data_IF_900002185587
#
_entry.id   IF_900002185587
#
_cell.length_a   1.000
_cell.length_b   1.000
_cell.length_c   1.000
_cell.angle_alpha   90.00
_cell.angle_beta   90.00
_cell.angle_gamma   90.00
#
_symmetry.space_group_name_H-M   'P 1'
#
loop_
_entity.id
_entity.type
_entity.pdbx_description
1 polymer ?
#
# COMPACT_ATOMS: atom_id res chain seq x y z
N UNK A 1 13.09 0.63 -2.56
CA UNK A 1 12.26 0.02 -1.76
C UNK A 1 12.97 -1.20 -0.93
N UNK A 2 14.18 -1.36 -2.24
CA UNK A 2 14.90 -2.96 -1.29
C UNK A 2 15.96 -2.31 -0.09
N UNK A 3 16.52 -0.93 0.32
CA UNK A 3 17.23 -0.78 1.38
C UNK A 3 16.23 -1.11 2.25
N UNK A 4 14.50 -0.30 2.17
CA UNK A 4 14.10 -0.77 3.54
C UNK A 4 13.64 -1.89 4.24
N UNK A 5 14.35 -3.23 3.66
CA UNK A 5 14.30 -4.58 3.95
C UNK A 5 14.97 -4.62 5.17
N UNK A 6 16.60 -3.82 5.01
CA UNK A 6 17.25 -3.70 6.19
C UNK A 6 16.87 -2.90 7.71
N UNK A 7 15.70 -2.53 7.45
CA UNK A 7 14.92 -2.16 8.85
C UNK A 7 14.03 -2.67 9.14
N UNK A 8 13.60 -3.69 8.35
CA UNK A 8 12.41 -4.89 8.65
C UNK A 8 12.68 -5.88 9.95
N UNK A 9 12.23 -5.60 11.07
CA UNK A 9 12.65 -6.69 11.75
C UNK A 9 12.17 -8.07 11.88
N UNK A 10 12.73 -9.43 11.59
CA UNK A 10 12.08 -10.59 11.61
C UNK A 10 12.74 -11.54 11.52
N UNK A 11 12.97 -13.12 11.50
CA UNK A 11 13.27 -14.39 10.88
C UNK A 11 12.26 -15.19 10.22
N UNK A 12 12.25 -15.72 9.48
CA UNK A 12 11.91 -16.10 8.42
C UNK A 12 10.41 -15.84 7.29
N UNK A 13 11.34 -14.35 6.98
CA UNK A 13 10.51 -13.61 6.46
C UNK A 13 11.07 -13.19 5.04
N UNK A 14 9.99 -13.94 3.69
CA UNK A 14 10.34 -13.76 2.35
C UNK A 14 9.70 -12.17 2.09
N UNK A 15 10.77 -11.96 1.02
CA UNK A 15 10.78 -10.68 0.28
C UNK A 15 10.33 -10.57 -1.46
N UNK A 16 9.45 -10.25 -1.82
CA UNK A 16 9.04 -9.74 -3.36
C UNK A 16 9.29 -9.00 -3.59
N UNK A 17 10.17 -7.99 -4.34
CA UNK A 17 9.86 -6.93 -4.86
C UNK A 17 9.72 -6.75 -6.30
N UNK A 18 8.80 -6.84 -7.05
CA UNK A 18 8.63 -6.59 -8.50
C UNK A 18 9.22 -5.26 -8.81
N UNK A 19 9.91 -5.32 -10.23
CA UNK A 19 10.72 -4.23 -10.79
C UNK A 19 9.33 -3.80 -11.70
N UNK A 20 9.09 -2.05 -11.45
CA UNK A 20 8.25 -1.04 -12.62
C UNK A 20 9.10 -1.18 -13.67
N UNK A 21 8.30 -1.61 -15.43
CA UNK A 21 9.29 -1.45 -16.05
C UNK A 21 9.72 0.04 -16.58
N UNK A 22 10.73 0.53 -17.09
CA UNK A 22 11.43 2.11 -17.02
C UNK A 22 11.15 2.98 -15.44
N UNK A 23 11.51 2.18 -14.64
CA UNK A 23 10.86 2.59 -12.75
C UNK A 23 10.03 2.93 -13.24
N UNK A 24 8.72 2.99 -13.41
CA UNK A 24 7.74 3.85 -13.63
C UNK A 24 5.75 2.83 -13.57
N UNK A 25 5.49 2.60 -12.51
CA UNK A 25 4.31 1.86 -12.74
C UNK A 25 3.57 2.30 -13.36
N UNK A 26 3.21 3.42 -13.18
CA UNK A 26 2.27 4.48 -14.26
C UNK A 26 2.58 5.78 -14.87
N UNK A 27 2.34 6.38 -15.98
CA UNK A 27 3.07 7.39 -16.24
C UNK A 27 2.59 9.04 -15.88
N UNK A 28 1.57 9.09 -15.28
CA UNK A 28 1.21 10.65 -14.47
C UNK A 28 0.74 10.24 -13.24
N UNK A 29 0.56 11.33 -12.30
CA UNK A 29 0.37 11.52 -10.84
C UNK A 29 -1.01 10.69 -10.59
N UNK A 30 -0.44 10.06 -9.22
CA UNK A 30 -1.70 8.89 -9.02
C UNK A 30 -3.31 9.71 -8.38
N UNK A 31 -3.33 10.92 -8.60
CA UNK A 31 -4.15 11.59 -8.80
C UNK A 31 -4.65 12.18 -9.66
N UNK A 32 -4.26 11.89 -10.86
CA UNK A 32 -4.83 12.34 -12.23
C UNK A 32 -5.48 11.38 -12.37
N UNK A 33 -6.72 11.57 -13.61
CA UNK A 33 -7.63 10.34 -14.35
C UNK A 33 -6.96 9.03 -14.29
N UNK A 34 -7.69 8.15 -13.75
CA UNK A 34 -7.26 6.37 -13.77
C UNK A 34 -7.17 6.50 -15.83
N UNK A 35 -8.08 7.14 -16.73
CA UNK A 35 -8.05 6.94 -17.77
C UNK A 35 -6.51 7.07 -18.23
N UNK A 36 -6.27 8.31 -17.61
CA UNK A 36 -4.54 8.69 -18.30
C UNK A 36 -3.58 8.13 -18.02
N UNK A 37 -3.27 7.28 -16.92
CA UNK A 37 -2.79 6.12 -16.14
C UNK A 37 -2.96 4.93 -17.29
N UNK A 38 -3.51 4.66 -17.71
CA UNK A 38 -4.03 3.64 -18.89
C UNK A 38 -3.01 3.24 -20.03
N UNK A 39 -2.57 2.13 -20.19
CA UNK A 39 -3.00 0.97 -19.98
C UNK A 39 -1.98 0.25 -19.04
N UNK A 40 -1.42 0.92 -18.17
CA UNK A 40 -0.21 0.78 -17.47
C UNK A 40 -0.46 0.57 -16.17
N UNK A 41 -1.62 1.26 -15.98
CA UNK A 41 -2.26 1.28 -14.32
C UNK A 41 -2.81 -0.31 -14.54
N UNK A 42 -3.29 -0.55 -15.34
CA UNK A 42 -4.33 -2.22 -14.73
C UNK A 42 -3.19 -3.52 -15.33
N UNK A 43 -1.95 -2.82 -16.36
CA UNK A 43 -0.58 -3.98 -16.17
C UNK A 43 -0.07 -3.63 -14.65
N UNK A 44 0.47 -2.54 -13.96
CA UNK A 44 0.73 -3.05 -12.57
C UNK A 44 -0.26 -3.37 -11.47
N UNK A 45 -1.05 -3.29 -11.68
CA UNK A 45 -1.98 -3.97 -11.10
C UNK A 45 -2.41 -5.87 -10.57
N UNK A 46 -2.42 -5.81 -12.42
CA UNK A 46 -2.01 -7.40 -12.99
C UNK A 46 -0.88 -8.02 -12.07
N UNK A 47 0.31 -7.16 -12.06
CA UNK A 47 1.59 -7.69 -12.27
C UNK A 47 1.74 -7.94 -10.34
N UNK A 48 0.64 -7.21 -9.43
CA UNK A 48 0.89 -7.52 -7.86
C UNK A 48 -0.20 -8.28 -7.85
N UNK A 49 -1.35 -9.15 -8.28
CA UNK A 49 -2.32 -9.34 -8.52
C UNK A 49 -1.53 -10.96 -8.80
N UNK A 50 -0.61 -11.06 -9.89
CA UNK A 50 -0.14 -12.30 -10.41
C UNK A 50 0.84 -12.57 -9.36
N UNK A 51 1.39 -11.58 -8.33
CA UNK A 51 2.68 -12.15 -7.27
C UNK A 51 1.70 -12.39 -6.19
N UNK A 52 0.53 -11.72 -5.54
CA UNK A 52 -0.34 -12.63 -4.41
C UNK A 52 -0.69 -13.89 -5.19
N UNK A 53 -0.98 -14.16 -6.20
CA UNK A 53 -1.24 -15.77 -6.33
C UNK A 53 -0.74 -16.87 -6.67
N UNK A 54 1.04 -16.22 -6.96
CA UNK A 54 1.75 -16.79 -6.76
C UNK A 54 2.85 -17.44 -4.88
N UNK A 55 2.28 -16.43 -4.83
CA UNK A 55 2.71 -16.27 -2.78
C UNK A 55 2.04 -17.42 -2.17
N UNK A 56 0.38 -17.35 -2.37
CA UNK A 56 -0.94 -18.18 -2.25
C UNK A 56 -0.67 -19.34 -2.75
N UNK A 57 -0.28 -19.61 -4.48
CA UNK A 57 0.24 -20.95 -4.70
C UNK A 57 1.31 -21.74 -3.96
N UNK A 58 2.30 -20.96 -3.64
CA UNK A 58 3.39 -21.31 -2.67
C UNK A 58 3.03 -21.95 -1.08
N UNK A 59 1.62 -21.64 -0.98
CA UNK A 59 1.38 -21.96 0.79
C UNK A 59 1.36 -21.45 1.61
N UNK A 60 1.74 -20.06 1.00
CA UNK A 60 1.46 -18.29 2.23
C UNK A 60 -0.17 -18.00 1.83
N UNK A 61 -0.79 -17.94 2.53
CA UNK A 61 -2.19 -17.55 2.50
C UNK A 61 -1.95 -15.92 2.78
N UNK A 62 -2.89 -15.19 1.84
CA UNK A 62 -3.09 -13.43 2.40
C UNK A 62 -3.10 -13.35 3.42
N UNK A 63 -3.22 -13.50 4.69
CA UNK A 63 -3.00 -13.42 6.33
C UNK A 63 -2.33 -13.36 6.62
N UNK A 64 -1.05 -14.26 6.35
CA UNK A 64 0.55 -13.95 6.18
C UNK A 64 1.62 -13.30 5.21
N UNK A 65 0.75 -12.46 4.26
CA UNK A 65 1.11 -11.72 3.50
C UNK A 65 1.17 -9.91 3.98
N UNK A 66 2.09 -9.62 3.77
CA UNK A 66 2.17 -8.10 4.21
C UNK A 66 2.30 -7.54 2.44
N UNK A 67 1.53 -6.45 2.11
CA UNK A 67 1.82 -5.21 0.69
C UNK A 67 2.58 -4.12 1.39
N UNK A 68 3.64 -3.48 0.72
CA UNK A 68 3.99 -2.49 0.88
C UNK A 68 4.79 -1.51 0.16
N UNK A 69 4.49 -0.51 0.28
CA UNK A 69 5.29 0.50 -1.14
C UNK A 69 5.89 1.42 -0.42
N UNK A 70 6.27 2.53 -1.10
CA UNK A 70 6.81 3.99 -0.40
C UNK A 70 6.13 4.97 -1.99
N UNK A 71 5.67 5.74 -2.15
CA UNK A 71 5.65 6.61 -2.80
C UNK A 71 4.53 6.00 -4.10
N UNK A 72 4.96 6.45 -5.32
CA UNK A 72 4.18 5.55 -6.01
C UNK A 72 3.55 4.00 -6.18
N UNK A 73 5.07 3.47 -5.44
CA UNK A 73 4.87 2.05 -4.93
C UNK A 73 4.03 1.89 -3.35
N UNK A 74 3.51 2.86 -3.05
CA UNK A 74 2.73 3.23 -1.85
C UNK A 74 1.14 3.54 -2.03
N UNK A 75 1.00 4.29 -3.10
CA UNK A 75 -0.10 4.49 -4.00
C UNK A 75 -0.75 2.86 -4.81
N UNK A 76 0.43 1.77 -5.28
CA UNK A 76 -0.20 1.03 -6.02
C UNK A 76 -0.60 -0.39 -5.01
N UNK A 77 -0.06 -0.08 -3.65
CA UNK A 77 0.29 -1.26 -2.53
C UNK A 77 -1.32 -0.73 -2.23
N UNK A 78 -1.77 0.28 -1.56
CA UNK A 78 -2.93 0.54 -0.96
C UNK A 78 -4.18 0.22 -2.57
N UNK A 79 -4.31 0.78 -3.67
CA UNK A 79 -5.13 0.26 -4.97
C UNK A 79 -5.28 -1.16 -4.69
N UNK A 80 -3.94 -2.27 -5.09
CA UNK A 80 -4.28 -3.68 -5.09
C UNK A 80 -4.89 -3.95 -4.24
N UNK A 81 -4.76 -3.61 -3.23
CA UNK A 81 -5.26 -4.27 -1.87
C UNK A 81 -6.99 -3.85 -1.84
N UNK A 82 -7.23 -2.95 -2.12
CA UNK A 82 -8.94 -2.19 -2.16
C UNK A 82 -9.30 -2.71 -3.60
N UNK A 83 -8.39 -3.13 -4.61
CA UNK A 83 -8.84 -3.85 -5.99
C UNK A 83 -9.66 -5.20 -5.88
N UNK A 84 -8.34 -5.89 -5.27
CA UNK A 84 -8.19 -7.30 -4.72
C UNK A 84 -8.38 -7.55 -3.12
N UNK A 85 -9.94 -7.09 -2.49
CA UNK A 85 -10.13 -7.07 -1.05
C UNK A 85 -9.84 -8.78 -0.34
N UNK A 86 -9.06 -9.11 0.06
CA UNK A 86 -9.44 -9.97 1.15
C UNK A 86 -8.60 -9.92 2.72
N UNK A 87 -8.38 -10.77 3.52
CA UNK A 87 -8.12 -10.52 4.58
C UNK A 87 -6.40 -10.91 4.33
N UNK A 88 -5.97 -10.01 4.39
CA UNK A 88 -4.29 -9.75 4.29
C UNK A 88 -3.01 -9.44 5.88
N UNK A 89 -1.96 -10.06 6.17
CA UNK A 89 -1.66 -9.84 7.18
C UNK A 89 -1.28 -8.30 7.59
N UNK A 90 -1.00 -7.27 6.64
CA UNK A 90 -1.21 -5.90 6.36
C UNK A 90 -0.88 -5.49 5.15
N UNK A 91 -1.12 -3.77 5.28
CA UNK A 91 -1.16 -3.27 4.10
C UNK A 91 -0.76 -1.63 4.79
N UNK A 92 0.61 -1.49 4.17
CA UNK A 92 1.25 -0.58 4.12
C UNK A 92 1.72 0.64 3.09
N UNK A 93 0.63 2.19 3.25
CA UNK A 93 1.36 3.27 2.41
C UNK A 93 2.44 3.67 3.47
N UNK A 94 3.48 4.03 2.48
CA UNK A 94 4.67 4.88 2.94
C UNK A 94 4.42 6.35 2.04
N UNK A 95 3.61 7.46 2.61
CA UNK A 95 3.74 8.69 1.58
C UNK A 95 2.94 8.32 0.05
N UNK A 96 1.66 7.90 0.26
CA UNK A 96 0.80 7.34 -0.61
C UNK A 96 -0.67 7.49 -0.48
N UNK A 97 -1.69 7.35 -1.12
CA UNK A 97 -2.92 6.97 -1.07
C UNK A 97 -3.63 6.24 -2.83
N UNK A 98 -5.29 5.98 -2.43
CA UNK A 98 -5.72 5.32 -3.71
C UNK A 98 -5.78 6.60 -5.11
N UNK A 99 -5.45 5.17 -6.31
CA UNK A 99 -4.90 6.24 -7.60
C UNK A 99 -6.60 6.32 -8.07
N UNK A 100 -6.89 7.24 -8.45
CA UNK A 100 -7.80 8.58 -9.60
C UNK A 100 -8.07 9.83 -9.08
N UNK A 101 -8.58 10.37 -9.80
CA UNK A 101 -9.46 12.08 -9.62
C UNK A 101 -10.08 11.87 -8.48
N UNK A 102 -10.63 13.14 -8.53
CA UNK A 102 -11.41 13.65 -7.54
C UNK A 102 -13.08 12.90 -8.25
N UNK A 103 -13.89 12.00 -7.44
CA UNK A 103 -14.77 11.78 -8.00
C UNK A 103 -14.69 10.06 -8.51
N UNK A 104 -13.57 9.44 -8.12
CA UNK A 104 -13.21 8.26 -9.31
C UNK A 104 -12.62 7.17 -8.43
N UNK A 105 -12.56 7.71 -6.96
CA UNK A 105 -12.41 6.27 -6.39
C UNK A 105 -13.69 5.61 -5.81
N UNK A 106 -14.05 5.09 -6.57
CA UNK A 106 -15.14 4.26 -6.55
C UNK A 106 -14.97 2.32 -7.20
N UNK A 107 -15.71 1.96 -7.18
CA UNK A 107 -16.21 0.49 -7.44
C UNK A 107 -15.34 -0.27 -6.68
N UNK A 108 -14.77 -0.27 -4.98
CA UNK A 108 -14.23 -0.56 -4.33
C UNK A 108 -15.02 -1.51 -3.56
N UNK A 109 -15.43 -2.72 -4.04
CA UNK A 109 -16.21 -4.01 -3.09
C UNK A 109 -15.17 -5.28 -2.71
N UNK A 110 -16.19 -5.71 -1.43
CA UNK A 110 -15.76 -6.55 -1.17
C UNK A 110 -14.85 -6.48 0.44
N UNK A 111 -13.85 -6.95 1.30
CA UNK A 111 -14.31 -7.23 2.52
C UNK A 111 -12.52 -6.73 2.53
N UNK A 112 -11.79 -6.01 3.73
CA UNK A 112 -10.46 -6.10 4.07
C UNK A 112 -10.73 -6.44 5.63
N UNK A 113 -12.04 -7.08 6.30
CA UNK A 113 -11.87 -7.60 7.38
C UNK A 113 -10.96 -7.75 8.19
N UNK A 114 -10.27 -7.31 9.10
CA UNK A 114 -9.44 -7.07 10.37
C UNK A 114 -7.41 -7.11 9.95
N UNK A 115 -7.56 -6.88 8.72
CA UNK A 115 -6.60 -6.54 7.38
C UNK A 115 -5.69 -5.07 8.63
N UNK A 116 -4.68 -4.84 9.17
CA UNK A 116 -4.54 -3.81 10.05
C UNK A 116 -3.60 -3.40 8.47
N UNK A 117 -4.27 -2.26 8.27
CA UNK A 117 -3.73 -0.86 7.51
C UNK A 117 -2.70 0.08 7.96
N UNK A 118 -1.46 0.58 7.63
CA UNK A 118 -0.46 2.01 7.81
C UNK A 118 -0.74 2.79 7.09
N UNK A 119 -1.02 4.02 7.18
CA UNK A 119 -0.68 5.18 6.28
C UNK A 119 0.10 6.24 7.04
N UNK A 120 1.24 6.33 6.31
CA UNK A 120 1.77 7.23 6.61
C UNK A 120 2.62 8.32 5.65
N UNK A 121 1.95 9.43 5.99
CA UNK A 121 2.66 11.06 5.51
C UNK A 121 2.79 11.84 5.99
N UNK A 122 3.38 12.74 5.24
CA UNK A 122 4.21 14.49 5.75
C UNK A 122 2.46 15.34 5.38
N UNK A 123 2.14 16.57 6.28
CA UNK A 123 1.16 17.17 5.84
C UNK A 123 1.50 18.55 5.24
N UNK A 124 2.64 18.75 4.71
CA UNK A 124 3.52 19.16 3.69
C UNK A 124 4.04 18.39 2.50
N UNK A 125 3.79 17.45 2.42
CA UNK A 125 4.20 16.46 0.80
C UNK A 125 3.79 16.95 -0.11
N UNK A 126 4.42 17.79 -1.10
CA UNK A 126 4.13 18.03 -2.13
C UNK A 126 2.93 16.76 -3.05
N UNK A 127 3.66 15.92 -2.98
CA UNK A 127 3.40 14.51 -4.23
C UNK A 127 2.27 14.29 -3.77
N UNK A 128 1.73 13.76 -2.68
CA UNK A 128 0.72 13.53 -1.97
C UNK A 128 -0.14 14.15 -1.24
N UNK A 129 -1.25 14.64 -1.27
CA UNK A 129 -1.80 15.56 -1.12
C UNK A 129 -2.85 14.82 0.43
N UNK A 130 -3.04 15.28 1.61
CA UNK A 130 -3.30 14.72 3.08
C UNK A 130 -4.44 14.59 2.72
N UNK A 131 -5.19 15.38 2.07
CA UNK A 131 -6.85 14.70 1.90
C UNK A 131 -7.14 13.14 1.20
N UNK A 132 -6.05 13.17 0.54
CA UNK A 132 -5.83 11.72 -0.72
C UNK A 132 -5.62 10.86 0.46
N UNK A 133 -5.18 10.95 1.41
CA UNK A 133 -4.20 10.29 2.89
C UNK A 133 -5.62 10.15 3.61
N UNK A 134 -6.67 10.80 3.90
CA UNK A 134 -7.77 10.79 4.88
C UNK A 134 -9.00 10.27 3.83
N UNK A 135 -9.07 10.15 2.70
CA UNK A 135 -9.82 9.52 1.58
C UNK A 135 -9.86 8.25 1.46
N UNK A 136 -8.43 8.02 1.53
CA UNK A 136 -7.96 6.61 1.49
C UNK A 136 -8.30 5.88 3.06
N UNK A 137 -8.03 6.74 3.75
CA UNK A 137 -8.34 6.20 5.51
C UNK A 137 -9.94 5.50 5.31
N UNK A 138 -10.67 6.46 5.05
CA UNK A 138 -12.26 6.66 5.29
C UNK A 138 -12.88 5.24 4.48
N UNK A 139 -12.22 5.32 2.89
CA UNK A 139 -12.31 4.17 2.27
C UNK A 139 -11.95 2.77 2.66
N UNK A 140 -10.48 2.35 2.96
CA UNK A 140 -10.07 1.22 3.11
C UNK A 140 -11.10 0.82 4.96
N UNK A 141 -11.37 1.52 5.58
CA UNK A 141 -12.09 1.36 6.80
C UNK A 141 -13.64 1.07 6.21
N UNK A 142 -14.04 1.33 5.35
CA UNK A 142 -15.09 1.19 5.15
C UNK A 142 -15.11 -0.29 4.09
N UNK A 143 -13.67 -0.59 4.01
CA UNK A 143 -13.93 -2.21 3.30
C UNK A 143 -13.62 -3.20 4.53
N UNK A 144 -14.00 -2.54 5.59
CA UNK A 144 -13.06 -3.71 7.11
C UNK A 144 -11.76 -3.52 7.75
N UNK A 145 -10.95 -2.65 6.83
CA UNK A 145 -9.56 -2.53 7.41
C UNK A 145 -9.86 -1.93 9.01
N UNK A 146 -8.44 -2.31 9.89
CA UNK A 146 -8.39 -1.38 10.59
C UNK A 146 -6.78 -0.68 10.37
N UNK A 147 -7.30 0.81 9.92
CA UNK A 147 -6.51 1.49 9.37
C UNK A 147 -5.91 2.51 11.01
N UNK A 148 -4.69 2.34 10.94
CA UNK A 148 -3.66 3.41 11.69
C UNK A 148 -3.00 4.10 10.71
N UNK A 149 -3.62 5.68 10.45
CA UNK A 149 -3.37 6.99 9.99
C UNK A 149 -2.42 7.94 10.52
N UNK A 150 -1.13 7.70 10.12
CA UNK A 150 -0.31 9.20 11.01
C UNK A 150 0.31 10.08 10.05
N UNK A 151 -0.36 11.38 10.15
CA UNK A 151 -0.10 12.56 9.76
C UNK A 151 1.54 13.09 10.45
N UNK A 152 2.57 13.58 9.47
CA UNK A 152 3.83 13.83 10.74
C UNK A 152 4.35 15.50 9.70
N UNK A 153 4.07 16.38 10.74
CA UNK A 153 3.88 17.85 10.59
C UNK A 153 5.23 18.35 10.21
N UNK A 154 5.66 18.91 8.99
CA UNK A 154 6.76 19.20 8.33
C UNK A 154 7.78 18.14 8.29
N UNK A 155 7.72 16.72 7.52
CA UNK A 155 8.34 15.54 7.44
C UNK A 155 8.62 16.08 5.84
N UNK A 156 8.21 16.18 5.11
CA UNK A 156 8.09 16.41 3.40
C UNK A 156 7.73 14.79 2.63
N UNK A 157 8.46 14.81 1.63
CA UNK A 157 8.23 12.85 0.90
C UNK A 157 9.17 12.59 1.23
N UNK A 158 9.18 11.94 2.59
CA UNK A 158 10.37 10.96 2.91
C UNK A 158 9.35 9.87 3.85
N UNK A 159 10.50 9.20 4.56
CA UNK A 159 9.92 8.27 5.60
C UNK A 159 10.82 8.13 7.32
N UNK A 160 10.15 8.12 7.91
CA UNK A 160 10.51 8.12 9.27
C UNK A 160 10.78 6.77 10.05
N UNK A 161 11.49 7.14 11.26
CA UNK A 161 11.52 5.84 12.24
C UNK A 161 10.55 5.16 12.82
N UNK A 162 9.32 6.62 12.98
CA UNK A 162 8.27 6.09 13.91
C UNK A 162 7.62 5.35 12.23
N UNK A 163 6.98 5.77 11.69
CA UNK A 163 6.82 5.17 10.46
C UNK A 163 7.34 3.24 10.71
N UNK A 164 8.22 3.44 10.48
CA UNK A 164 9.31 1.86 9.91
C UNK A 164 9.00 0.67 11.72
N UNK A 165 9.03 1.91 12.97
CA UNK A 165 8.33 0.89 14.13
C UNK A 165 6.53 0.20 14.20
N UNK A 166 5.89 1.34 13.15
CA UNK A 166 4.53 0.80 12.77
C UNK A 166 4.35 -0.42 11.98
N UNK A 167 5.28 -0.38 10.55
CA UNK A 167 5.22 -1.55 10.05
C UNK A 167 6.54 -2.90 10.82
N UNK A 168 7.27 -2.70 11.75
CA UNK A 168 7.83 -3.64 12.25
C UNK A 168 6.65 -3.91 13.12
N UNK A 169 5.50 -2.97 13.91
CA UNK A 169 4.95 -3.82 14.26
C UNK A 169 3.47 -4.84 14.00
N UNK A 170 3.18 -3.87 12.43
CA UNK A 170 2.31 -5.54 11.78
C UNK A 170 3.17 -6.92 11.45
N UNK A 171 4.22 -6.25 10.94
CA UNK A 171 5.20 -7.55 11.08
C UNK A 171 5.12 -8.63 12.06
N UNK A 172 5.50 -8.38 13.33
CA UNK A 172 6.02 -8.77 14.88
C UNK A 172 4.73 -9.42 15.39
N UNK A 173 3.65 -8.81 15.17
CA UNK A 173 1.88 -9.52 15.60
C UNK A 173 1.99 -10.44 14.32
N UNK A 174 1.91 -10.35 13.13
CA UNK A 174 1.84 -11.31 12.28
C UNK A 174 2.84 -12.48 12.71
N UNK A 175 3.91 -12.67 12.91
CA UNK A 175 4.93 -13.75 13.10
C UNK A 175 4.67 -14.61 14.61
N UNK A 176 3.51 -13.83 15.39
CA UNK A 176 3.03 -14.50 16.51
C UNK A 176 2.21 -15.20 16.41
N UNK A 177 1.01 -14.88 15.55
CA UNK A 177 -0.02 -15.65 15.22
C UNK A 177 0.23 -16.49 14.51
#
# INVERSE_FOLDING_TARGET
MLSLINHIKGEKIAYLAPAAEGNTWYPNRFIASRASNQPKLDSALATVKGLLDKVKEAGIPPEKTVIMGFSQGACLAVESAARYPQTYGGVVALSGGLIGAEGELTGYEGSLEGTPVFLGCSDIDFHIPVERVHETRDIMSGLGAKVDERIYPGMGHTINQDEMDAVNAIISNLLKS
#
